data_IF_127987145172
#
_entry.id   IF_127987145172
#
_cell.length_a   1.000
_cell.length_b   1.000
_cell.length_c   1.000
_cell.angle_alpha   90.00
_cell.angle_beta   90.00
_cell.angle_gamma   90.00
#
_symmetry.space_group_name_H-M   'P 1'
#
loop_
_entity.id
_entity.type
_entity.pdbx_description
1 polymer ?
#
# COMPACT_ATOMS: atom_id res chain seq x y z
N UNK A 1 -3.28 20.63 -26.26
CA UNK A 1 -3.95 19.60 -25.21
C UNK A 1 -2.81 18.90 -24.25
N UNK A 2 -2.34 18.46 -23.00
CA UNK A 2 -1.53 17.20 -22.64
C UNK A 2 -2.77 16.37 -22.33
N UNK A 3 -1.98 15.70 -22.52
CA UNK A 3 -2.57 13.95 -22.44
C UNK A 3 -1.93 13.86 -20.86
N UNK A 4 -3.56 14.07 -19.94
CA UNK A 4 -3.25 13.57 -18.66
C UNK A 4 -3.24 12.04 -18.45
N UNK A 5 -3.47 11.22 -19.18
CA UNK A 5 -3.20 9.79 -18.91
C UNK A 5 -2.15 9.28 -18.95
N UNK A 6 -1.21 9.87 -20.49
CA UNK A 6 0.28 8.98 -20.36
C UNK A 6 1.09 10.08 -19.11
N UNK A 7 0.63 11.13 -18.40
CA UNK A 7 1.33 11.94 -17.47
C UNK A 7 0.56 11.06 -15.96
N UNK A 8 -0.41 10.20 -16.09
CA UNK A 8 -0.57 9.42 -14.96
C UNK A 8 -0.28 8.07 -14.49
N UNK A 9 0.30 7.80 -16.23
CA UNK A 9 1.05 6.24 -16.32
C UNK A 9 2.46 6.57 -16.22
N UNK A 10 3.26 7.58 -16.58
CA UNK A 10 4.73 8.41 -15.93
C UNK A 10 4.73 8.59 -14.35
N UNK A 11 3.93 8.59 -13.80
CA UNK A 11 3.34 9.43 -12.46
C UNK A 11 3.82 8.04 -11.48
N UNK A 12 2.95 6.92 -12.02
CA UNK A 12 2.64 5.85 -11.55
C UNK A 12 4.49 5.07 -11.56
N UNK A 13 4.69 4.70 -12.85
CA UNK A 13 5.73 4.07 -12.88
C UNK A 13 7.04 4.65 -11.98
N UNK A 14 7.17 5.98 -11.97
CA UNK A 14 7.99 6.32 -11.16
C UNK A 14 7.81 5.99 -9.92
N UNK A 15 6.50 6.09 -9.08
CA UNK A 15 6.24 5.98 -7.57
C UNK A 15 6.73 4.29 -7.58
N UNK A 16 5.91 3.34 -8.27
CA UNK A 16 6.36 2.25 -8.39
C UNK A 16 7.67 1.68 -7.83
N UNK A 17 8.98 2.25 -9.54
CA UNK A 17 10.43 2.14 -8.63
C UNK A 17 10.67 2.66 -7.74
N UNK A 18 9.83 3.96 -7.49
CA UNK A 18 10.81 4.62 -5.97
C UNK A 18 10.54 3.34 -4.90
N UNK A 19 8.87 3.09 -5.10
CA UNK A 19 8.49 1.79 -4.32
C UNK A 19 9.67 0.62 -3.82
N UNK A 20 9.94 -0.28 -5.29
CA UNK A 20 10.76 -0.99 -5.08
C UNK A 20 12.09 -0.92 -4.80
N UNK A 21 12.93 0.24 -5.17
CA UNK A 21 14.52 0.84 -4.67
C UNK A 21 14.72 0.92 -3.17
N UNK A 22 13.18 1.31 -2.71
CA UNK A 22 13.12 1.21 -1.18
C UNK A 22 13.14 -0.30 -0.60
N UNK A 23 12.41 -0.63 -1.03
CA UNK A 23 11.73 -2.27 -0.45
C UNK A 23 13.09 -2.98 -0.68
N UNK A 24 14.09 -2.74 -1.97
CA UNK A 24 15.15 -3.48 -2.19
C UNK A 24 16.30 -2.76 -1.39
N UNK A 25 16.74 -2.03 -0.95
CA UNK A 25 17.51 -0.52 0.10
C UNK A 25 17.37 -1.67 0.94
N UNK A 26 16.06 -1.95 2.08
CA UNK A 26 15.73 -2.70 3.25
C UNK A 26 16.53 -4.11 3.22
N UNK A 27 16.66 -4.83 2.08
CA UNK A 27 17.42 -6.34 2.09
C UNK A 27 18.33 -6.15 1.72
N UNK A 28 19.29 -5.27 1.20
CA UNK A 28 20.99 -5.08 0.92
C UNK A 28 21.36 -4.25 1.84
N UNK A 29 21.09 -3.22 2.37
CA UNK A 29 21.48 -2.31 3.40
C UNK A 29 21.58 -2.81 5.41
N UNK A 30 20.50 -3.98 5.44
CA UNK A 30 20.68 -4.68 6.41
C UNK A 30 19.61 -3.70 7.54
N UNK A 31 20.71 -3.70 8.99
CA UNK A 31 19.72 -2.89 9.99
C UNK A 31 20.32 -1.73 10.49
N UNK A 32 20.80 -1.04 8.83
CA UNK A 32 21.05 0.38 8.39
C UNK A 32 20.34 0.66 7.76
N UNK A 33 19.72 -0.03 6.99
CA UNK A 33 18.78 0.82 5.89
C UNK A 33 17.36 1.48 6.53
N UNK A 34 17.08 2.80 5.53
CA UNK A 34 15.84 3.33 5.95
C UNK A 34 14.61 2.51 6.14
N UNK A 35 13.85 1.36 6.75
CA UNK A 35 12.81 0.72 6.61
C UNK A 35 12.03 1.43 6.24
N UNK A 36 11.16 0.52 5.48
CA UNK A 36 9.71 1.25 4.81
C UNK A 36 8.63 1.31 6.21
N UNK A 37 7.90 2.53 6.51
CA UNK A 37 7.26 2.41 7.69
C UNK A 37 5.64 2.46 7.05
N UNK A 38 4.69 2.80 8.16
CA UNK A 38 3.33 2.98 7.68
C UNK A 38 3.16 4.01 6.78
N UNK A 39 3.68 5.01 6.91
CA UNK A 39 3.47 6.50 6.04
C UNK A 39 3.73 6.25 4.58
N UNK A 40 4.91 5.59 4.51
CA UNK A 40 4.83 4.89 3.10
C UNK A 40 4.36 3.99 2.29
N UNK A 41 3.78 2.82 3.13
CA UNK A 41 2.74 1.69 2.28
C UNK A 41 1.30 2.92 2.47
N UNK A 42 1.19 3.97 3.62
CA UNK A 42 -0.25 4.40 3.08
C UNK A 42 -0.20 5.09 1.75
N UNK A 43 1.09 5.89 1.46
CA UNK A 43 1.70 7.10 0.82
C UNK A 43 1.30 6.11 -0.90
N UNK A 44 1.83 4.55 -0.98
CA UNK A 44 1.66 4.29 -2.04
C UNK A 44 0.47 3.33 -2.25
N UNK A 45 -0.47 3.01 -1.34
CA UNK A 45 -1.58 2.81 -1.43
C UNK A 45 -2.60 3.94 -2.15
N UNK A 46 -2.33 5.34 -1.68
CA UNK A 46 -2.84 6.49 -2.27
C UNK A 46 -2.67 6.64 -3.59
N UNK A 47 -0.84 6.60 -3.90
CA UNK A 47 -0.61 6.53 -5.19
C UNK A 47 -1.19 5.67 -6.25
N UNK A 48 -0.94 4.30 -6.10
CA UNK A 48 -2.40 3.22 -6.91
C UNK A 48 -3.08 3.70 -6.93
N UNK A 49 -4.14 4.24 -5.91
CA UNK A 49 -5.53 4.74 -6.03
C UNK A 49 -5.65 5.99 -7.23
N UNK A 50 -4.54 7.04 -7.04
CA UNK A 50 -4.49 7.95 -7.80
C UNK A 50 -4.18 8.04 -8.71
N UNK A 51 -3.57 7.52 -9.05
CA UNK A 51 -2.45 7.11 -10.70
C UNK A 51 -3.07 6.17 -11.40
N UNK A 52 -3.95 4.87 -11.13
CA UNK A 52 -4.68 3.78 -11.81
C UNK A 52 -6.12 3.98 -12.29
N UNK A 53 -6.58 3.44 -13.32
CA UNK A 53 -7.90 3.63 -13.61
C UNK A 53 -8.65 2.89 -12.51
N UNK A 54 -9.86 3.58 -12.27
CA UNK A 54 -10.75 2.67 -11.30
C UNK A 54 -10.80 1.33 -11.73
N UNK A 55 -10.94 0.37 -10.75
CA UNK A 55 -11.79 -1.41 -11.43
C UNK A 55 -10.71 -1.47 -12.18
N UNK A 56 -9.32 -1.13 -12.60
CA UNK A 56 -8.08 -2.12 -13.41
C UNK A 56 -7.31 -2.83 -12.21
N UNK A 57 -7.19 -4.01 -13.55
CA UNK A 57 -6.43 -5.04 -12.47
C UNK A 57 -5.22 -4.49 -12.24
N UNK A 58 -4.38 -3.55 -12.62
CA UNK A 58 -3.50 -2.94 -12.39
C UNK A 58 -3.90 -2.25 -10.94
N UNK A 59 -4.72 -1.36 -10.71
CA UNK A 59 -4.97 -1.17 -9.65
C UNK A 59 -5.17 -2.25 -8.23
N UNK A 60 -6.13 -3.25 -8.96
CA UNK A 60 -5.96 -4.50 -7.68
C UNK A 60 -4.62 -4.57 -8.02
N UNK A 61 -4.01 -4.70 -8.27
CA UNK A 61 -2.87 -5.60 -7.80
C UNK A 61 -1.65 -4.56 -6.72
N UNK A 62 -1.51 -3.22 -7.55
CA UNK A 62 -0.89 -2.68 -6.78
C UNK A 62 -1.23 -2.71 -5.45
N UNK A 63 -2.72 -2.08 -5.13
CA UNK A 63 -3.14 -2.51 -4.05
C UNK A 63 -3.10 -3.38 -2.76
N UNK A 64 -3.26 -4.72 -3.64
CA UNK A 64 -2.95 -6.19 -2.97
C UNK A 64 -1.83 -6.13 -2.40
N UNK A 65 -0.78 -5.88 -3.70
CA UNK A 65 1.10 -6.20 -3.34
C UNK A 65 1.50 -5.16 -2.26
N UNK A 66 1.22 -4.26 -2.67
CA UNK A 66 1.20 -3.11 -1.20
C UNK A 66 1.05 -3.26 -0.03
N UNK A 67 -0.43 -3.57 0.05
CA UNK A 67 -0.78 -4.05 1.36
C UNK A 67 -0.64 -5.39 2.02
N UNK A 68 0.12 -6.33 1.26
CA UNK A 68 0.56 -7.51 1.43
C UNK A 68 1.87 -7.04 2.04
N UNK A 69 2.41 -6.01 1.26
CA UNK A 69 3.76 -6.04 1.93
C UNK A 69 4.31 -5.31 3.28
N UNK A 70 2.75 -4.03 3.52
CA UNK A 70 2.67 -3.71 4.24
C UNK A 70 2.52 -4.47 5.60
N UNK A 71 2.18 -5.43 5.19
CA UNK A 71 1.24 -6.91 6.64
C UNK A 71 2.81 -7.50 6.62
N UNK A 72 2.94 -8.02 6.23
CA UNK A 72 4.53 -8.52 6.20
C UNK A 72 5.12 -8.04 7.07
N UNK A 73 5.38 -6.83 6.92
CA UNK A 73 6.65 -6.02 7.76
C UNK A 73 5.86 -5.93 8.91
N UNK A 74 4.26 -5.93 9.10
CA UNK A 74 4.11 -5.14 10.59
C UNK A 74 3.65 -3.72 10.22
N UNK A 75 3.40 -3.20 8.98
CA UNK A 75 3.61 -1.96 9.06
C UNK A 75 1.96 -1.25 9.24
N UNK A 76 1.07 -2.26 8.75
CA UNK A 76 -0.51 -1.90 8.97
C UNK A 76 -1.14 -0.97 10.06
N UNK A 77 -1.23 0.40 10.13
CA UNK A 77 -1.57 1.08 10.79
C UNK A 77 -3.19 1.61 10.29
N UNK A 78 -3.91 2.45 11.27
CA UNK A 78 -4.91 3.14 10.55
C UNK A 78 -4.72 4.32 10.02
N UNK A 79 -3.69 4.99 9.14
CA UNK A 79 -3.87 5.25 7.72
C UNK A 79 -3.78 4.49 6.93
N UNK A 80 -2.85 3.22 6.55
CA UNK A 80 -2.54 1.91 5.46
C UNK A 80 -4.22 1.51 5.29
N UNK A 81 -5.06 1.46 6.59
CA UNK A 81 -6.33 0.62 6.09
C UNK A 81 -7.23 2.08 5.84
N UNK A 82 -7.17 3.19 6.49
CA UNK A 82 -7.56 4.11 5.97
C UNK A 82 -7.05 4.20 4.05
N UNK A 83 -6.23 4.51 3.38
CA UNK A 83 -6.03 4.26 2.24
C UNK A 83 -6.21 3.52 1.79
N UNK A 84 -6.27 2.32 2.04
CA UNK A 84 -6.70 1.34 0.99
C UNK A 84 -8.22 0.54 0.87
N UNK A 85 -8.78 1.36 2.16
CA UNK A 85 -10.32 1.86 2.05
C UNK A 85 -11.04 2.51 1.01
N UNK A 86 -10.32 3.47 0.71
CA UNK A 86 -10.06 4.89 -0.13
C UNK A 86 -10.14 4.19 -1.76
N UNK A 87 -9.32 3.23 -1.87
CA UNK A 87 -8.65 2.20 -3.13
C UNK A 87 -9.08 1.62 -3.89
N UNK A 88 -9.36 0.38 -2.24
CA UNK A 88 -9.76 -0.54 -3.46
C UNK A 88 -11.29 -0.88 -3.10
N UNK A 89 -11.76 -1.78 -4.06
CA UNK A 89 -13.22 -2.60 -3.74
C UNK A 89 -13.80 -2.73 -3.18
N UNK A 90 -15.08 -3.42 -2.32
CA UNK A 90 -15.38 -3.93 -1.59
C UNK A 90 -14.56 -5.66 -1.80
N UNK A 91 -15.11 -6.17 -2.73
CA UNK A 91 -14.38 -7.54 -2.95
C UNK A 91 -12.43 -7.84 -2.36
N UNK A 92 -12.29 -6.58 -2.79
CA UNK A 92 -10.60 -6.54 -2.62
C UNK A 92 -10.45 -6.55 -0.78
N UNK A 93 -10.87 -5.46 0.15
CA UNK A 93 -11.19 -5.34 1.28
C UNK A 93 -11.10 -6.84 1.38
N UNK A 94 -12.60 -7.37 1.34
CA UNK A 94 -12.97 -8.31 2.09
C UNK A 94 -11.70 -9.71 2.06
N UNK A 95 -11.64 -9.92 0.81
CA UNK A 95 -10.80 -10.81 0.23
C UNK A 95 -9.13 -9.99 1.47
N UNK A 96 -8.37 -9.20 1.22
CA UNK A 96 -7.11 -8.69 1.57
C UNK A 96 -7.47 -8.87 3.37
N UNK A 97 -8.64 -8.40 4.15
CA UNK A 97 -9.08 -8.02 5.35
C UNK A 97 -9.59 -9.50 6.36
N UNK A 98 -9.55 -10.43 5.42
CA UNK A 98 -10.62 -11.97 5.62
C UNK A 98 -12.03 -11.81 6.47
N UNK A 99 -12.46 -10.47 6.76
CA UNK A 99 -13.73 -10.54 7.30
C UNK A 99 -14.51 -9.08 6.79
N UNK A 100 -15.78 -9.27 6.70
CA UNK A 100 -16.62 -7.85 5.89
C UNK A 100 -16.22 -6.87 7.64
N UNK A 101 -15.96 -7.39 8.70
CA UNK A 101 -16.42 -6.47 9.90
C UNK A 101 -15.04 -5.97 10.31
N UNK A 102 -13.66 -6.43 10.04
CA UNK A 102 -12.52 -5.55 10.19
C UNK A 102 -12.26 -4.30 10.15
N UNK A 103 -13.20 -4.01 10.96
CA UNK A 103 -13.57 -1.65 10.57
C UNK A 103 -12.42 -1.23 11.49
N UNK A 104 -11.40 -1.85 12.65
CA UNK A 104 -10.98 -1.63 13.47
C UNK A 104 -9.32 -2.13 13.38
N UNK A 105 -8.02 -1.39 13.89
CA UNK A 105 -6.93 -2.19 14.06
C UNK A 105 -6.65 -2.41 14.70
N UNK A 106 -7.55 -3.04 15.94
CA UNK A 106 -7.85 -3.56 17.24
C UNK A 106 -8.99 -5.08 16.53
N UNK A 107 -9.21 -5.09 15.90
CA UNK A 107 -9.50 -6.06 15.30
C UNK A 107 -8.84 -7.04 14.59
N UNK A 108 -7.66 -6.56 14.41
CA UNK A 108 -6.62 -6.96 13.51
C UNK A 108 -5.36 -7.89 13.74
N UNK A 109 -4.73 -8.68 13.65
CA UNK A 109 -3.96 -9.46 14.29
C UNK A 109 -2.44 -8.31 14.87
N UNK A 110 -1.87 -8.45 16.24
CA UNK A 110 -1.43 -7.47 16.34
C UNK A 110 0.28 -7.19 15.74
N UNK A 111 0.59 -8.47 14.95
CA UNK A 111 1.47 -8.93 14.45
C UNK A 111 1.46 -8.21 12.93
N UNK A 112 0.61 -7.44 12.54
CA UNK A 112 -0.01 -6.80 11.37
C UNK A 112 0.62 -5.33 11.62
N UNK A 113 0.61 -5.24 13.13
CA UNK A 113 1.05 -3.31 13.31
C UNK A 113 2.23 -3.71 14.01
N UNK A 114 2.74 -4.57 14.71
CA UNK A 114 3.43 -4.76 15.47
C UNK A 114 4.97 -3.40 15.31
N UNK A 115 5.17 -2.69 13.88
CA UNK A 115 6.32 -2.08 13.41
C UNK A 115 5.72 -0.39 13.69
N UNK A 116 4.21 -0.05 13.88
CA UNK A 116 4.11 1.06 13.87
C UNK A 116 4.57 1.96 15.23
N UNK A 117 5.02 2.64 15.43
CA UNK A 117 5.34 3.57 16.14
C UNK A 117 4.16 4.43 16.52
N UNK A 118 3.49 4.63 17.23
CA UNK A 118 2.44 6.16 17.66
C UNK A 118 3.67 6.94 18.40
#
# INVERSE_FOLDING_TARGET
ERDWDAVREEAYEVAERTYDDLLSQEEDLGPRSPRPDHLFFAAMLRAVSSLTPPNSTERRRGLERTFDDARDRGCVSAMVLGALREGASRDVLERLLGSRDARDLGDLPGEWSKNVLG
#
